data_IF_023665501467
#
_entry.id   IF_023665501467
#
_cell.length_a   1.000
_cell.length_b   1.000
_cell.length_c   1.000
_cell.angle_alpha   90.00
_cell.angle_beta   90.00
_cell.angle_gamma   90.00
#
_symmetry.space_group_name_H-M   'P 1'
#
loop_
_entity.id
_entity.type
_entity.pdbx_description
1 polymer ?
#
# COMPACT_ATOMS: atom_id res chain seq x y z
N UNK A 1 54.84 37.29 -39.64
CA UNK A 1 54.16 36.84 -40.79
C UNK A 1 53.12 35.96 -40.87
N UNK A 2 52.13 35.94 -40.56
CA UNK A 2 50.73 35.62 -40.80
C UNK A 2 50.60 34.04 -40.98
N UNK A 3 49.05 33.43 -40.54
CA UNK A 3 47.98 34.04 -39.93
C UNK A 3 46.88 32.55 -39.64
N UNK A 4 46.87 32.60 -38.42
CA UNK A 4 45.08 32.00 -38.38
C UNK A 4 44.74 30.64 -38.68
N UNK A 5 43.93 30.49 -38.13
CA UNK A 5 42.72 29.35 -37.97
C UNK A 5 42.26 28.30 -38.93
N UNK A 6 41.70 27.15 -37.78
CA UNK A 6 39.94 26.79 -38.04
C UNK A 6 40.08 26.04 -36.84
N UNK A 7 38.62 26.65 -36.45
CA UNK A 7 38.11 25.78 -35.28
C UNK A 7 36.80 25.49 -35.20
N UNK A 8 36.62 23.93 -35.35
CA UNK A 8 35.36 23.75 -35.45
C UNK A 8 35.14 21.70 -35.39
N UNK A 9 34.21 21.84 -34.21
CA UNK A 9 33.13 20.50 -34.09
C UNK A 9 33.92 18.80 -34.36
N UNK A 10 33.31 18.08 -33.73
CA UNK A 10 32.24 17.42 -32.85
C UNK A 10 32.10 17.09 -31.57
N UNK A 11 31.39 17.45 -30.67
CA UNK A 11 31.19 16.53 -29.37
C UNK A 11 29.44 15.73 -29.48
N UNK A 12 29.67 14.69 -29.32
CA UNK A 12 28.49 13.92 -29.23
C UNK A 12 28.82 12.81 -28.23
N UNK A 13 28.31 13.48 -26.97
CA UNK A 13 28.06 12.49 -26.15
C UNK A 13 26.28 13.10 -25.42
N UNK A 14 25.12 12.64 -25.82
CA UNK A 14 24.20 12.49 -25.37
C UNK A 14 23.89 11.88 -24.08
N UNK A 15 24.10 12.21 -23.19
CA UNK A 15 24.08 12.38 -21.60
C UNK A 15 22.48 12.83 -21.33
N UNK A 16 21.64 11.67 -21.43
CA UNK A 16 20.28 11.84 -20.66
C UNK A 16 20.33 12.00 -19.25
N UNK A 17 21.33 13.14 -18.86
CA UNK A 17 20.98 14.04 -17.68
C UNK A 17 19.83 15.04 -17.50
N UNK A 18 18.70 15.03 -17.03
CA UNK A 18 17.66 15.69 -16.95
C UNK A 18 18.07 16.51 -15.80
N UNK A 19 18.99 17.12 -15.70
CA UNK A 19 19.69 18.56 -14.81
C UNK A 19 18.29 19.68 -15.40
N UNK A 20 17.91 19.96 -14.23
CA UNK A 20 17.20 20.97 -14.16
C UNK A 20 17.44 22.69 -14.09
N UNK A 21 17.58 23.47 -15.04
CA UNK A 21 17.48 25.39 -14.67
C UNK A 21 16.17 25.71 -15.19
N UNK A 22 15.88 26.00 -14.09
CA UNK A 22 14.73 27.03 -14.19
C UNK A 22 14.79 27.68 -12.21
N UNK A 23 15.84 28.14 -11.77
CA UNK A 23 15.73 28.60 -10.25
C UNK A 23 14.49 29.98 -10.53
N UNK A 24 13.18 30.09 -10.13
CA UNK A 24 12.54 31.07 -9.68
C UNK A 24 11.89 30.51 -8.32
N UNK A 25 12.21 31.40 -7.07
CA UNK A 25 11.72 31.33 -5.80
C UNK A 25 11.11 30.51 -5.00
N UNK A 26 11.53 29.65 -4.68
CA UNK A 26 11.62 28.41 -3.55
C UNK A 26 11.70 30.05 -2.13
N UNK A 27 9.88 30.54 -1.94
CA UNK A 27 9.76 30.84 -0.51
C UNK A 27 8.75 29.51 -0.23
N UNK A 28 8.78 28.71 0.88
CA UNK A 28 7.77 27.79 1.26
C UNK A 28 6.52 28.08 0.81
N UNK A 29 6.06 27.04 0.54
CA UNK A 29 4.53 27.10 0.28
C UNK A 29 3.76 26.79 1.56
N UNK A 30 3.55 27.48 2.25
CA UNK A 30 2.92 27.25 3.25
C UNK A 30 1.18 26.78 2.59
N UNK A 31 0.14 26.09 3.79
CA UNK A 31 -0.74 25.39 3.39
C UNK A 31 -1.72 26.24 2.56
N UNK A 32 -1.26 27.46 1.60
CA UNK A 32 -2.17 28.64 0.77
C UNK A 32 -1.70 28.27 -1.32
N UNK A 33 -0.95 27.38 -0.84
CA UNK A 33 -0.67 26.83 -2.60
C UNK A 33 -0.90 25.35 -2.79
N UNK A 34 -1.61 24.82 -2.28
CA UNK A 34 -2.29 23.01 -2.82
C UNK A 34 -3.51 23.22 -3.35
N UNK A 35 -3.62 23.20 -4.43
CA UNK A 35 -4.84 22.82 -5.28
C UNK A 35 -5.41 21.99 -5.00
N UNK A 36 -7.17 21.68 -5.05
CA UNK A 36 -8.07 21.39 -5.27
C UNK A 36 -7.31 19.76 -5.81
N UNK A 37 -7.32 18.91 -5.18
CA UNK A 37 -6.73 17.20 -5.31
C UNK A 37 -7.58 17.00 -7.17
N UNK A 38 -8.48 17.35 -6.99
CA UNK A 38 -9.08 17.46 -8.58
C UNK A 38 -8.39 18.03 -9.89
N UNK A 39 -8.02 19.38 -9.28
CA UNK A 39 -6.88 20.26 -9.91
C UNK A 39 -5.54 19.26 -10.43
N UNK A 40 -5.05 18.77 -9.50
CA UNK A 40 -3.80 17.77 -8.98
C UNK A 40 -3.76 16.11 -9.97
N UNK A 41 -4.80 16.34 -10.10
CA UNK A 41 -5.53 14.59 -10.70
C UNK A 41 -5.15 14.77 -12.42
N UNK A 42 -5.48 15.97 -12.38
CA UNK A 42 -5.35 16.45 -13.89
C UNK A 42 -4.13 16.86 -14.06
N UNK A 43 -3.48 17.78 -13.79
CA UNK A 43 -2.14 18.17 -13.73
C UNK A 43 -1.48 17.09 -13.78
N UNK A 44 -1.41 15.71 -12.72
CA UNK A 44 -0.62 14.56 -12.83
C UNK A 44 -0.96 13.69 -14.07
N UNK A 45 -2.37 13.41 -14.75
CA UNK A 45 -2.96 13.01 -16.07
C UNK A 45 -1.91 13.79 -17.12
N UNK A 46 -2.07 15.16 -17.11
CA UNK A 46 -1.12 15.91 -18.04
C UNK A 46 0.25 15.80 -18.46
N UNK A 47 0.56 15.78 -17.17
CA UNK A 47 2.20 15.66 -16.96
C UNK A 47 3.07 14.22 -17.35
N UNK A 48 2.01 12.90 -17.10
CA UNK A 48 1.96 11.74 -17.66
C UNK A 48 1.95 11.57 -19.08
N UNK A 49 0.80 12.51 -19.54
CA UNK A 49 0.57 12.41 -21.30
C UNK A 49 2.17 13.34 -22.16
N UNK A 50 2.15 14.13 -21.37
CA UNK A 50 3.38 14.80 -21.80
C UNK A 50 4.85 14.21 -21.78
N UNK A 51 4.99 13.14 -20.76
CA UNK A 51 6.26 12.06 -20.68
C UNK A 51 5.91 11.40 -21.21
N UNK A 52 4.75 10.69 -21.88
CA UNK A 52 4.29 9.28 -23.11
C UNK A 52 5.00 9.95 -24.11
N UNK A 53 4.23 11.34 -24.45
CA UNK A 53 5.26 12.05 -26.23
C UNK A 53 6.46 11.96 -25.95
N UNK A 54 7.42 12.62 -24.84
CA UNK A 54 8.31 12.68 -25.15
C UNK A 54 9.44 11.63 -25.03
N UNK A 55 8.69 10.13 -24.39
CA UNK A 55 9.44 8.92 -24.94
C UNK A 55 8.84 8.08 -26.33
N UNK A 56 7.49 8.58 -26.84
CA UNK A 56 7.12 8.10 -28.07
C UNK A 56 8.11 9.11 -29.36
N UNK A 57 8.81 10.35 -29.04
CA UNK A 57 9.50 11.09 -29.84
C UNK A 57 10.77 10.76 -29.91
N UNK A 58 11.63 10.02 -28.67
CA UNK A 58 12.64 9.15 -28.81
C UNK A 58 13.20 8.31 -29.84
N UNK A 59 14.12 8.40 -29.92
CA UNK A 59 14.81 7.32 -31.43
C UNK A 59 14.08 6.07 -31.03
N UNK A 60 13.90 5.20 -31.72
CA UNK A 60 13.94 3.73 -31.61
C UNK A 60 15.04 3.33 -31.35
N UNK A 61 15.11 2.73 -30.03
CA UNK A 61 16.52 2.23 -29.23
C UNK A 61 16.52 0.70 -28.89
N UNK A 62 16.96 -0.10 -29.31
CA UNK A 62 17.50 -1.39 -29.37
C UNK A 62 17.20 -1.73 -27.48
N UNK A 63 16.40 -2.60 -27.15
CA UNK A 63 16.11 -2.95 -25.70
C UNK A 63 15.70 -4.41 -25.28
N UNK A 64 17.32 -4.76 -25.37
CA UNK A 64 17.65 -6.12 -24.75
C UNK A 64 17.34 -6.79 -23.78
N UNK A 65 16.23 -7.73 -23.33
CA UNK A 65 15.73 -8.09 -22.41
C UNK A 65 16.83 -9.08 -21.34
N UNK A 66 16.40 -8.84 -20.09
CA UNK A 66 17.39 -9.82 -19.31
C UNK A 66 16.59 -10.44 -18.90
N UNK A 67 15.26 -11.08 -18.96
CA UNK A 67 14.11 -11.65 -18.79
C UNK A 67 13.99 -12.81 -17.41
N UNK A 68 13.02 -13.67 -17.48
CA UNK A 68 12.58 -13.72 -15.80
C UNK A 68 13.68 -15.01 -15.05
N UNK A 69 14.01 -15.02 -14.21
CA UNK A 69 14.90 -15.82 -13.01
C UNK A 69 15.45 -15.10 -11.58
N UNK A 70 16.39 -15.61 -10.88
CA UNK A 70 16.67 -15.14 -9.84
C UNK A 70 17.48 -13.79 -9.36
N UNK A 71 17.46 -13.39 -7.91
CA UNK A 71 18.51 -12.31 -8.21
C UNK A 71 20.06 -12.35 -8.43
N UNK A 72 20.30 -11.57 -9.49
CA UNK A 72 21.87 -11.16 -9.42
C UNK A 72 22.42 -10.04 -8.89
N UNK A 73 23.67 -10.05 -8.69
CA UNK A 73 24.13 -9.19 -7.56
C UNK A 73 25.81 -9.46 -8.12
N UNK A 74 26.56 -8.35 -7.58
CA UNK A 74 28.19 -8.84 -7.44
C UNK A 74 28.35 -9.83 -7.54
N UNK A 75 29.44 -10.48 -8.67
CA UNK A 75 29.54 -11.93 -8.39
C UNK A 75 28.72 -12.94 -9.15
N UNK A 76 27.82 -12.82 -9.17
CA UNK A 76 26.69 -13.71 -10.16
C UNK A 76 27.19 -13.86 -11.90
N UNK A 77 27.22 -14.86 -12.42
CA UNK A 77 27.48 -15.00 -13.45
C UNK A 77 26.44 -15.71 -14.70
N UNK A 78 26.73 -15.70 -16.00
CA UNK A 78 25.75 -16.40 -17.32
C UNK A 78 25.06 -16.04 -17.99
N UNK A 79 24.66 -16.41 -18.81
CA UNK A 79 23.56 -15.40 -19.89
C UNK A 79 22.78 -14.26 -19.85
N UNK A 80 21.99 -14.67 -18.25
CA UNK A 80 20.99 -13.25 -18.20
C UNK A 80 21.87 -11.79 -17.65
N UNK A 81 23.25 -12.12 -16.59
CA UNK A 81 24.27 -11.04 -17.04
C UNK A 81 24.89 -10.42 -17.80
N UNK A 82 25.13 -11.18 -19.06
CA UNK A 82 25.47 -10.97 -20.36
C UNK A 82 24.48 -9.71 -20.79
N UNK A 83 23.17 -10.56 -20.80
CA UNK A 83 21.74 -9.50 -21.40
C UNK A 83 21.74 -8.24 -20.57
N UNK A 84 22.08 -8.48 -19.31
CA UNK A 84 22.04 -6.93 -18.37
C UNK A 84 23.05 -6.25 -18.51
N UNK A 85 24.12 -6.21 -18.62
CA UNK A 85 25.21 -5.76 -19.46
C UNK A 85 25.00 -5.11 -20.82
N UNK A 86 24.83 -5.82 -21.46
CA UNK A 86 24.37 -5.13 -22.69
C UNK A 86 23.23 -4.26 -22.91
N UNK A 87 21.97 -4.36 -22.15
CA UNK A 87 20.76 -3.58 -21.64
C UNK A 87 21.38 -2.03 -20.91
N UNK A 88 22.47 -2.32 -19.93
CA UNK A 88 22.70 -1.50 -19.59
C UNK A 88 24.08 0.04 -20.32
N UNK A 89 24.54 -0.80 -20.95
CA UNK A 89 25.19 -0.31 -22.71
C UNK A 89 24.15 0.05 -23.46
N UNK A 90 23.52 -0.21 -23.65
CA UNK A 90 22.40 0.71 -24.40
C UNK A 90 22.11 1.76 -23.63
N UNK A 91 21.45 1.59 -22.50
CA UNK A 91 20.91 2.75 -21.91
C UNK A 91 22.54 3.71 -22.21
N UNK A 92 23.65 3.76 -22.03
CA UNK A 92 24.40 4.31 -21.97
C UNK A 92 25.14 4.47 -20.40
N UNK A 93 25.09 3.58 -19.48
CA UNK A 93 25.34 3.15 -18.69
C UNK A 93 26.55 2.19 -18.06
N UNK A 94 27.04 1.63 -19.16
CA UNK A 94 27.93 0.74 -19.39
C UNK A 94 28.69 0.81 -20.57
N UNK A 95 30.38 1.00 -20.80
CA UNK A 95 30.71 1.11 -21.73
C UNK A 95 30.75 -0.47 -22.59
N UNK A 96 30.59 0.06 -24.37
CA UNK A 96 30.40 -1.86 -24.76
C UNK A 96 31.66 -2.50 -24.67
N UNK A 97 33.35 -2.14 -23.82
CA UNK A 97 34.31 -2.91 -23.67
C UNK A 97 34.37 -3.52 -22.24
N UNK A 98 33.08 -3.08 -21.53
CA UNK A 98 32.97 -3.45 -19.87
C UNK A 98 31.28 -4.82 -19.94
N UNK A 99 31.35 -5.30 -21.34
CA UNK A 99 30.22 -5.87 -21.97
C UNK A 99 31.01 -7.43 -20.80
N UNK A 100 30.11 -8.36 -20.19
CA UNK A 100 30.51 -9.37 -19.50
C UNK A 100 29.36 -10.62 -19.29
N UNK A 101 29.66 -11.74 -19.23
CA UNK A 101 28.37 -12.52 -18.49
C UNK A 101 29.29 -12.71 -16.85
N UNK A 102 29.76 -11.88 -16.39
CA UNK A 102 30.20 -12.19 -14.95
C UNK A 102 29.99 -10.37 -14.36
N UNK A 103 28.92 -10.59 -13.33
CA UNK A 103 28.86 -9.33 -12.81
C UNK A 103 29.63 -8.96 -11.62
N UNK A 104 30.30 -7.83 -13.04
CA UNK A 104 31.61 -7.06 -12.40
C UNK A 104 31.05 -5.88 -11.50
N UNK A 105 32.47 -4.80 -11.09
CA UNK A 105 32.17 -3.95 -10.28
C UNK A 105 32.25 -2.78 -11.26
N UNK A 106 31.97 -2.63 -12.23
CA UNK A 106 31.84 -1.63 -13.41
C UNK A 106 30.27 -2.07 -13.74
N UNK A 107 29.47 -3.12 -13.68
CA UNK A 107 28.13 -3.54 -13.83
C UNK A 107 27.50 -3.30 -12.50
N UNK A 108 28.15 -3.35 -11.64
CA UNK A 108 27.67 -2.62 -10.27
C UNK A 108 27.43 -1.14 -9.86
N UNK A 109 28.62 -0.63 -10.38
CA UNK A 109 28.53 0.99 -10.76
C UNK A 109 27.13 1.24 -11.85
N UNK A 110 27.27 0.50 -12.77
CA UNK A 110 26.24 0.88 -13.61
C UNK A 110 24.75 0.59 -13.21
N UNK A 111 24.75 -0.65 -12.59
CA UNK A 111 23.26 -0.47 -11.93
C UNK A 111 22.72 0.31 -10.86
N UNK A 112 23.52 0.55 -10.19
CA UNK A 112 23.33 1.60 -9.02
C UNK A 112 23.10 2.90 -9.51
N UNK A 113 23.79 3.66 -10.38
CA UNK A 113 23.56 4.42 -11.57
C UNK A 113 21.90 4.44 -12.11
N UNK A 114 21.51 3.16 -12.58
CA UNK A 114 20.24 2.77 -13.07
C UNK A 114 19.54 3.36 -11.78
N UNK A 115 19.01 2.68 -10.61
CA UNK A 115 18.65 2.32 -9.49
C UNK A 115 18.18 3.42 -9.17
N UNK A 116 19.44 4.50 -9.17
CA UNK A 116 19.36 5.93 -8.91
C UNK A 116 18.41 6.61 -9.96
N UNK A 117 18.47 6.61 -10.65
CA UNK A 117 18.12 7.25 -12.14
C UNK A 117 16.34 7.27 -11.94
N UNK A 118 16.07 5.52 -11.39
CA UNK A 118 14.85 5.27 -11.29
C UNK A 118 13.89 5.83 -10.21
N UNK A 119 14.55 6.87 -9.02
CA UNK A 119 14.63 6.71 -7.74
C UNK A 119 14.34 5.30 -6.88
N UNK A 120 14.82 4.10 -7.11
CA UNK A 120 15.22 3.49 -6.48
C UNK A 120 16.58 3.46 -5.36
N UNK A 121 15.90 2.64 -4.44
CA UNK A 121 17.69 2.04 -3.77
C UNK A 121 18.76 1.58 -4.54
N UNK A 122 19.95 2.42 -4.59
CA UNK A 122 20.59 2.08 -5.35
C UNK A 122 21.65 1.00 -4.48
N UNK A 123 21.21 0.01 -4.00
CA UNK A 123 21.74 -0.88 -3.40
C UNK A 123 22.69 -2.62 -4.38
N UNK A 124 22.58 -2.62 -5.94
CA UNK A 124 23.36 -2.85 -6.81
C UNK A 124 22.56 -4.67 -6.95
N UNK A 125 21.40 -4.52 -6.50
CA UNK A 125 20.42 -5.97 -6.44
C UNK A 125 19.52 -6.08 -7.67
N UNK A 126 19.55 -6.60 -8.29
CA UNK A 126 18.81 -6.77 -9.04
C UNK A 126 17.47 -8.09 -8.79
N UNK A 127 16.69 -7.37 -8.20
CA UNK A 127 15.28 -8.56 -7.61
C UNK A 127 14.47 -8.27 -9.20
N UNK A 128 13.29 -8.62 -8.88
CA UNK A 128 11.97 -8.69 -10.38
C UNK A 128 11.76 -7.07 -10.27
N UNK A 129 11.86 -6.29 -9.62
CA UNK A 129 11.47 -4.84 -9.57
C UNK A 129 12.28 -3.65 -10.51
N UNK A 130 13.94 -4.42 -10.14
CA UNK A 130 14.99 -3.65 -10.87
C UNK A 130 14.83 -4.37 -12.32
N UNK A 131 14.70 -5.71 -12.35
CA UNK A 131 14.53 -6.00 -13.43
C UNK A 131 13.65 -5.95 -14.63
N UNK A 132 12.31 -5.58 -13.61
CA UNK A 132 11.42 -5.32 -14.80
C UNK A 132 11.26 -3.88 -15.13
N UNK A 133 11.97 -3.19 -14.34
CA UNK A 133 12.15 -1.63 -14.77
C UNK A 133 13.73 -1.56 -16.20
N UNK A 134 14.20 -2.54 -15.97
CA UNK A 134 15.79 -2.61 -16.86
C UNK A 134 14.81 -3.13 -18.21
N UNK A 135 14.04 -3.95 -18.03
CA UNK A 135 13.10 -4.58 -18.91
C UNK A 135 12.42 -4.06 -19.80
N UNK A 136 11.62 -3.00 -19.34
CA UNK A 136 10.99 -2.20 -19.95
C UNK A 136 11.45 -0.93 -20.74
N UNK A 137 11.00 -1.25 -22.26
CA UNK A 137 11.12 -0.11 -23.32
C UNK A 137 10.40 1.25 -23.01
N UNK A 138 11.43 2.39 -24.23
CA UNK A 138 10.15 3.22 -23.96
C UNK A 138 9.01 3.63 -24.77
N UNK A 139 8.46 2.68 -25.14
CA UNK A 139 7.17 2.66 -25.42
C UNK A 139 6.12 2.08 -24.82
N UNK A 140 6.52 1.23 -23.65
CA UNK A 140 5.77 0.47 -22.99
C UNK A 140 5.92 1.75 -22.14
N UNK A 141 7.11 1.95 -21.35
CA UNK A 141 6.99 3.20 -20.32
C UNK A 141 5.84 4.16 -20.55
N UNK A 142 5.76 4.44 -21.89
CA UNK A 142 4.92 5.40 -22.18
C UNK A 142 3.26 5.59 -22.51
N UNK A 143 3.12 3.58 -22.67
CA UNK A 143 1.71 3.09 -22.74
C UNK A 143 1.61 3.19 -21.44
N UNK A 144 2.39 2.60 -20.45
CA UNK A 144 1.91 2.48 -18.99
C UNK A 144 1.47 4.13 -18.32
N UNK A 145 2.34 5.26 -18.69
CA UNK A 145 1.63 6.28 -18.20
C UNK A 145 0.56 7.06 -18.42
N UNK A 146 0.17 6.61 -20.04
CA UNK A 146 -1.15 6.89 -20.38
C UNK A 146 -2.20 6.09 -19.74
N UNK A 147 -1.96 5.03 -19.26
CA UNK A 147 -2.68 3.98 -18.67
C UNK A 147 -3.64 4.78 -17.46
N UNK A 148 -2.34 5.20 -16.70
CA UNK A 148 -2.70 5.49 -15.55
C UNK A 148 -2.89 7.40 -15.51
N UNK A 149 -2.58 8.03 -16.72
CA UNK A 149 -3.23 8.88 -16.80
C UNK A 149 -4.63 9.47 -17.45
N UNK A 150 -5.73 8.24 -18.13
CA UNK A 150 -6.63 7.52 -17.98
C UNK A 150 -7.54 7.59 -16.73
N UNK A 151 -6.83 6.47 -15.86
CA UNK A 151 -7.55 6.08 -14.77
C UNK A 151 -7.24 7.23 -13.65
N UNK A 152 -6.33 8.18 -13.72
CA UNK A 152 -6.62 9.32 -12.79
C UNK A 152 -8.04 10.30 -13.53
N UNK A 153 -7.55 10.84 -14.41
CA UNK A 153 -9.21 11.38 -15.03
C UNK A 153 -10.29 11.01 -15.24
N UNK A 154 -10.41 9.43 -14.78
CA UNK A 154 -11.68 8.95 -14.78
C UNK A 154 -12.37 9.20 -13.63
N UNK A 155 -10.95 8.75 -12.41
CA UNK A 155 -11.36 9.02 -11.10
C UNK A 155 -11.19 10.79 -10.69
N UNK A 156 -11.17 11.47 -11.20
CA UNK A 156 -11.04 12.81 -10.83
C UNK A 156 -12.43 13.18 -11.16
N UNK A 157 -13.59 12.46 -12.48
CA UNK A 157 -14.70 12.99 -12.30
C UNK A 157 -15.85 12.78 -11.09
N UNK A 158 -15.36 11.82 -10.51
CA UNK A 158 -15.84 11.04 -9.77
C UNK A 158 -15.75 11.28 -7.66
N UNK A 159 -14.46 12.12 -7.97
CA UNK A 159 -13.67 11.95 -6.42
C UNK A 159 -14.34 12.84 -5.90
N UNK A 160 -14.81 12.20 -4.09
CA UNK A 160 -15.44 13.26 -3.27
C UNK A 160 -14.72 14.33 -3.00
N UNK A 161 -14.78 14.90 -2.65
CA UNK A 161 -13.53 16.44 -1.57
C UNK A 161 -13.39 16.01 -0.71
N UNK A 162 -13.72 14.87 0.24
CA UNK A 162 -13.46 14.03 1.42
C UNK A 162 -12.97 12.22 1.19
N UNK A 163 -12.21 12.22 0.77
CA UNK A 163 -11.40 10.36 0.58
C UNK A 163 -10.23 10.03 0.83
N UNK A 164 -10.23 9.34 1.55
CA UNK A 164 -8.94 8.26 1.66
C UNK A 164 -8.33 7.43 0.63
N UNK A 165 -7.31 7.92 -0.03
CA UNK A 165 -7.07 7.54 -1.53
C UNK A 165 -5.67 6.26 -0.91
N UNK A 166 -6.03 5.24 -1.75
CA UNK A 166 -4.62 4.08 -1.34
C UNK A 166 -4.22 3.92 -2.47
N UNK A 167 -2.57 4.09 -2.57
CA UNK A 167 -2.42 3.86 -4.35
C UNK A 167 -1.66 2.29 -3.78
N UNK A 168 -2.12 1.29 -4.42
CA UNK A 168 -1.35 0.22 -3.91
C UNK A 168 0.18 -0.43 -4.68
N UNK A 169 0.32 0.18 -6.02
CA UNK A 169 1.41 0.14 -6.87
C UNK A 169 2.98 0.91 -5.97
N UNK A 170 2.71 2.42 -5.73
CA UNK A 170 3.48 3.15 -4.96
C UNK A 170 3.58 2.77 -3.40
N UNK A 171 2.58 2.14 -2.98
CA UNK A 171 2.20 1.86 -1.30
C UNK A 171 2.02 2.57 -0.93
N UNK A 172 1.26 4.02 -0.82
CA UNK A 172 1.03 5.49 -0.43
C UNK A 172 -0.62 5.44 -0.21
N UNK A 173 -0.59 5.97 1.37
CA UNK A 173 -2.05 6.48 1.48
C UNK A 173 -2.14 7.91 1.86
N UNK A 174 -3.23 8.82 1.19
CA UNK A 174 -3.65 10.08 0.82
C UNK A 174 -5.46 10.17 1.31
N UNK A 175 -5.15 11.30 2.60
CA UNK A 175 -6.27 11.71 3.01
C UNK A 175 -6.38 12.87 2.25
N UNK A 176 -7.22 12.88 1.82
CA UNK A 176 -8.16 14.36 0.77
C UNK A 176 -8.84 15.17 1.73
N UNK A 177 -9.12 16.53 2.01
CA UNK A 177 -10.01 17.01 3.01
C UNK A 177 -10.25 18.24 2.35
N UNK A 178 -11.59 18.65 2.19
CA UNK A 178 -12.16 20.00 1.57
C UNK A 178 -11.59 20.08 0.09
N UNK A 179 -11.37 19.10 -0.49
CA UNK A 179 -10.61 18.80 -1.36
C UNK A 179 -8.56 19.05 -1.77
N UNK A 180 -8.52 19.09 -0.20
CA UNK A 180 -6.48 19.53 -0.38
C UNK A 180 -6.32 18.47 0.73
N UNK A 181 -4.87 17.61 -0.31
CA UNK A 181 -4.20 16.67 0.19
C UNK A 181 -3.39 17.17 1.78
N UNK A 182 -3.89 16.54 2.62
CA UNK A 182 -3.83 16.69 4.08
C UNK A 182 -3.06 16.02 4.61
N UNK A 183 -2.92 14.62 4.21
CA UNK A 183 -1.88 13.81 4.41
C UNK A 183 -1.73 12.80 4.06
N UNK A 184 -0.41 12.50 3.33
CA UNK A 184 0.27 11.99 2.51
C UNK A 184 1.18 10.82 3.57
N UNK A 185 1.20 9.41 3.71
CA UNK A 185 1.68 8.62 4.08
C UNK A 185 2.41 7.25 3.32
N UNK A 186 3.18 6.75 4.17
CA UNK A 186 4.04 5.45 3.42
C UNK A 186 2.62 3.79 3.96
N UNK A 187 2.10 2.90 2.98
CA UNK A 187 1.85 2.12 3.18
C UNK A 187 2.22 0.49 3.13
N UNK A 188 1.59 -0.21 4.06
CA UNK A 188 1.90 -1.97 3.27
C UNK A 188 0.73 -2.72 3.05
N UNK A 189 0.92 -3.24 1.90
CA UNK A 189 -0.03 -3.90 0.97
C UNK A 189 -0.25 -5.22 0.93
N UNK A 190 -0.99 -5.94 0.68
CA UNK A 190 -0.90 -7.48 0.51
C UNK A 190 -0.17 -7.70 -0.40
N UNK A 191 0.74 -8.60 -0.32
CA UNK A 191 1.69 -9.68 -1.06
C UNK A 191 1.14 -10.79 -2.41
N UNK A 192 1.84 -10.61 -3.28
CA UNK A 192 1.17 -11.03 -4.21
C UNK A 192 0.57 -12.26 -4.91
N UNK A 193 0.82 -12.88 -3.39
CA UNK A 193 0.08 -14.47 -3.44
C UNK A 193 -1.25 -14.44 -2.45
N UNK A 194 -1.66 -12.84 -1.90
CA UNK A 194 -2.81 -12.49 -1.19
C UNK A 194 -2.71 -11.18 -1.29
N UNK A 195 -3.22 -10.76 -2.32
CA UNK A 195 -3.32 -9.57 -2.55
C UNK A 195 -3.82 -8.47 -2.14
N UNK A 196 -4.18 -7.16 -1.91
CA UNK A 196 -5.25 -6.37 -1.27
C UNK A 196 -6.19 -5.87 -2.85
N UNK A 197 -7.78 -6.23 -2.34
CA UNK A 197 -8.40 -6.20 -3.98
C UNK A 197 -8.63 -4.49 -4.02
N UNK A 198 -8.84 -4.30 -5.12
CA UNK A 198 -9.42 -2.93 -5.37
C UNK A 198 -10.65 -2.75 -5.05
N UNK A 199 -10.94 -1.55 -4.20
CA UNK A 199 -12.15 -1.68 -3.52
C UNK A 199 -12.98 0.12 -3.29
N UNK A 200 -13.95 0.15 -3.52
CA UNK A 200 -14.37 1.63 -3.51
C UNK A 200 -15.36 1.24 -1.88
N UNK A 201 -15.31 1.97 -1.08
CA UNK A 201 -15.41 2.10 0.02
C UNK A 201 -15.61 2.76 1.41
N UNK A 202 -15.52 2.80 2.86
CA UNK A 202 -16.25 3.66 3.74
C UNK A 202 -15.25 3.17 5.03
N UNK A 203 -14.62 4.19 5.84
CA UNK A 203 -14.45 4.10 6.52
C UNK A 203 -15.54 4.42 7.81
N UNK A 204 -16.16 3.65 8.81
CA UNK A 204 -17.06 3.63 9.61
C UNK A 204 -16.90 4.14 11.20
N UNK A 205 -15.45 3.30 11.29
CA UNK A 205 -15.17 3.57 12.91
C UNK A 205 -13.64 3.36 12.70
N UNK A 206 -12.70 3.87 14.10
CA UNK A 206 -11.58 3.67 14.58
C UNK A 206 -11.80 2.87 15.67
N UNK A 207 -11.06 1.84 16.10
CA UNK A 207 -10.56 1.06 17.19
C UNK A 207 -9.35 1.38 17.54
N UNK A 208 -9.13 2.00 18.48
CA UNK A 208 -7.91 2.27 19.96
C UNK A 208 -7.53 1.03 20.53
N UNK A 209 -6.58 0.82 20.62
CA UNK A 209 -6.34 -0.79 21.47
C UNK A 209 -6.55 -1.79 20.75
N UNK A 210 -6.65 -1.95 19.46
CA UNK A 210 -8.07 -2.80 18.77
C UNK A 210 -7.19 -4.63 19.39
N UNK A 211 -8.15 -5.06 19.62
CA UNK A 211 -7.55 -6.72 19.25
C UNK A 211 -7.66 -7.37 18.34
N UNK A 212 -6.73 -8.39 18.05
CA UNK A 212 -6.88 -9.03 17.01
C UNK A 212 -6.91 -10.76 16.44
N UNK A 213 -8.02 -11.08 16.45
CA UNK A 213 -8.31 -12.64 15.93
C UNK A 213 -7.65 -13.00 14.74
N UNK A 214 -6.81 -13.93 14.70
CA UNK A 214 -6.02 -14.29 13.61
C UNK A 214 -6.97 -15.08 12.56
N UNK A 215 -6.87 -14.27 11.38
CA UNK A 215 -7.41 -14.87 10.28
C UNK A 215 -7.38 -16.27 9.90
N UNK A 216 -8.27 -16.98 9.43
CA UNK A 216 -8.03 -18.50 8.96
C UNK A 216 -6.84 -18.92 7.71
N UNK A 217 -6.74 -18.00 7.42
CA UNK A 217 -5.77 -17.57 5.97
C UNK A 217 -4.28 -17.04 6.56
N UNK A 218 -4.14 -16.76 7.57
CA UNK A 218 -2.82 -16.11 8.29
C UNK A 218 -2.51 -16.83 9.04
N UNK A 219 -4.42 -17.26 9.87
CA UNK A 219 -3.13 -18.67 11.09
C UNK A 219 -2.61 -19.94 9.82
N UNK A 220 -3.50 -20.24 9.07
CA UNK A 220 -2.87 -21.73 8.16
C UNK A 220 -1.82 -21.53 7.62
N UNK A 221 -1.31 -20.12 6.83
CA UNK A 221 -0.25 -19.93 5.94
C UNK A 221 0.72 -18.93 6.96
N UNK A 222 0.56 -18.89 7.79
CA UNK A 222 1.99 -18.25 8.87
C UNK A 222 1.80 -18.58 10.12
N UNK A 223 0.94 -18.30 10.99
CA UNK A 223 1.11 -19.04 12.33
C UNK A 223 1.45 -20.36 12.64
N UNK A 224 0.59 -20.94 12.13
CA UNK A 224 0.80 -22.26 12.86
C UNK A 224 1.97 -23.10 12.26
N UNK A 225 2.71 -22.64 10.83
CA UNK A 225 3.90 -23.23 10.27
C UNK A 225 5.04 -22.74 11.71
N UNK A 226 4.86 -21.52 11.83
CA UNK A 226 5.50 -20.98 12.96
C UNK A 226 5.83 -21.57 14.18
N UNK A 227 4.21 -21.81 14.94
CA UNK A 227 4.03 -22.17 16.19
C UNK A 227 5.04 -23.78 15.69
N UNK A 228 4.58 -24.75 15.13
CA UNK A 228 5.39 -25.58 14.72
C UNK A 228 6.96 -25.90 14.99
N UNK A 229 7.11 -24.75 14.30
CA UNK A 229 8.93 -24.57 14.08
C UNK A 229 9.57 -24.19 15.21
N UNK A 230 8.90 -23.70 15.70
CA UNK A 230 9.54 -22.29 17.23
C UNK A 230 8.89 -22.09 18.14
N UNK A 231 7.47 -22.83 18.24
CA UNK A 231 6.99 -23.05 20.10
C UNK A 231 5.59 -21.61 19.97
N UNK A 232 5.90 -20.53 20.82
CA UNK A 232 5.25 -19.85 20.86
C UNK A 232 5.79 -18.33 20.23
N UNK A 233 6.20 -17.58 19.45
CA UNK A 233 6.71 -16.87 18.94
C UNK A 233 5.59 -16.50 18.35
N UNK A 234 5.47 -14.70 18.45
CA UNK A 234 4.59 -14.02 17.87
C UNK A 234 3.29 -14.08 18.15
N UNK A 235 2.49 -14.74 19.02
CA UNK A 235 1.37 -14.96 20.44
C UNK A 235 1.55 -14.23 21.55
N UNK A 236 2.87 -13.87 21.76
CA UNK A 236 2.87 -13.39 23.01
C UNK A 236 1.32 -12.13 23.38
N UNK A 237 1.31 -12.18 24.75
CA UNK A 237 -0.07 -11.21 25.12
C UNK A 237 -1.39 -11.84 24.15
N UNK A 238 -1.79 -13.46 23.94
CA UNK A 238 -2.60 -13.61 22.82
C UNK A 238 -3.18 -14.92 24.14
N UNK A 239 -4.65 -14.61 23.45
CA UNK A 239 -4.95 -15.37 23.91
C UNK A 239 -5.52 -16.82 23.50
N UNK A 240 -5.74 -17.98 23.59
CA UNK A 240 -5.61 -18.95 22.86
C UNK A 240 -6.49 -20.11 23.23
N UNK A 241 -7.62 -20.24 22.37
CA UNK A 241 -8.88 -21.22 22.21
C UNK A 241 -7.93 -22.51 21.56
N UNK A 242 -8.04 -23.74 22.19
CA UNK A 242 -7.92 -24.95 21.45
C UNK A 242 -9.23 -25.84 21.47
N UNK A 243 -10.07 -26.05 20.47
CA UNK A 243 -11.38 -26.61 20.50
C UNK A 243 -12.59 -25.62 21.34
N UNK A 244 -12.71 -24.56 21.59
CA UNK A 244 -13.55 -23.67 22.07
C UNK A 244 -12.62 -23.33 23.76
N UNK A 245 -12.14 -23.95 24.34
CA UNK A 245 -11.54 -24.29 25.87
C UNK A 245 -10.13 -23.76 25.47
N UNK A 246 -9.51 -22.48 26.52
CA UNK A 246 -9.08 -21.45 26.61
C UNK A 246 -7.89 -22.65 27.06
N UNK A 247 -6.46 -22.03 26.43
CA UNK A 247 -5.25 -23.21 26.86
C UNK A 247 -4.22 -22.21 26.91
N UNK A 248 -3.33 -22.56 28.18
CA UNK A 248 -1.75 -22.05 27.67
C UNK A 248 -0.86 -22.34 26.09
N UNK A 249 -0.30 -21.34 25.47
CA UNK A 249 0.11 -21.63 24.89
C UNK A 249 1.11 -22.68 24.50
N UNK A 250 1.59 -22.76 25.50
CA UNK A 250 3.54 -23.64 25.97
C UNK A 250 3.30 -25.11 26.17
N UNK A 251 1.67 -25.09 26.78
CA UNK A 251 1.44 -26.76 26.75
C UNK A 251 0.39 -27.40 25.58
N UNK A 252 0.67 -26.68 24.23
CA UNK A 252 -0.16 -27.09 23.32
C UNK A 252 1.05 -27.52 22.81
N UNK A 253 0.98 -29.02 21.67
CA UNK A 253 2.02 -29.77 21.06
C UNK A 253 1.29 -29.22 19.43
N UNK A 254 1.72 -28.34 18.63
CA UNK A 254 1.26 -27.34 17.40
C UNK A 254 1.52 -28.53 16.66
N UNK A 255 1.81 -29.39 16.26
CA UNK A 255 2.02 -30.60 15.46
C UNK A 255 0.50 -31.06 15.13
N UNK A 256 0.03 -31.54 16.45
CA UNK A 256 -1.53 -32.14 16.23
C UNK A 256 -2.71 -30.95 16.13
N UNK A 257 -2.58 -29.86 15.70
CA UNK A 257 -2.70 -28.71 16.07
C UNK A 257 -3.66 -28.27 14.73
N UNK A 258 -5.09 -28.40 13.93
CA UNK A 258 -5.27 -28.04 12.57
C UNK A 258 -5.74 -26.56 12.88
N UNK A 259 -5.85 -25.88 11.46
CA UNK A 259 -6.45 -24.47 11.79
C UNK A 259 -7.84 -24.87 12.16
N UNK A 260 -9.20 -25.13 11.67
CA UNK A 260 -10.05 -25.36 12.53
C UNK A 260 -10.62 -25.42 14.05
N UNK A 261 -9.28 -25.66 14.75
CA UNK A 261 -9.29 -26.62 15.86
C UNK A 261 -8.84 -25.03 16.68
N UNK A 262 -8.23 -24.24 16.52
CA UNK A 262 -7.25 -23.23 16.86
C UNK A 262 -7.98 -21.36 17.01
N UNK A 263 -7.84 -21.05 17.65
CA UNK A 263 -8.57 -19.30 17.64
C UNK A 263 -7.67 -19.03 18.36
N UNK A 264 -6.66 -17.83 17.95
CA UNK A 264 -5.83 -17.05 18.63
C UNK A 264 -6.28 -15.46 18.46
N UNK A 265 -6.09 -15.12 19.78
CA UNK A 265 -6.60 -13.96 19.67
C UNK A 265 -5.51 -12.73 20.63
N UNK A 266 -4.85 -11.42 19.60
CA UNK A 266 -3.76 -11.09 20.42
C UNK A 266 -4.99 -9.92 21.04
N UNK A 267 -4.54 -9.47 22.48
CA UNK A 267 -4.79 -8.75 23.36
C UNK A 267 -4.06 -7.47 22.71
N UNK A 268 -4.87 -6.17 23.11
CA UNK A 268 -3.92 -4.76 22.72
C UNK A 268 -2.61 -4.55 23.46
N UNK A 269 -2.18 -3.95 22.69
CA UNK A 269 -0.45 -3.62 22.96
C UNK A 269 0.30 -3.82 22.20
N UNK A 270 2.03 -3.24 22.33
CA UNK A 270 2.66 -3.12 21.41
C UNK A 270 3.26 -4.70 20.30
N UNK A 271 2.69 -5.50 20.92
CA UNK A 271 3.19 -6.65 20.55
C UNK A 271 1.79 -7.10 19.39
N UNK A 272 0.98 -6.46 19.57
CA UNK A 272 -0.63 -6.64 18.42
C UNK A 272 0.09 -6.48 17.10
N UNK A 273 -0.32 -7.18 15.79
CA UNK A 273 -0.20 -6.98 14.74
C UNK A 273 -0.55 -6.13 14.32
N UNK A 274 -1.35 -5.23 14.60
CA UNK A 274 -2.38 -4.47 13.89
C UNK A 274 -2.16 -3.14 14.76
N UNK A 275 -1.00 -3.39 15.36
CA UNK A 275 -0.92 -1.96 16.40
C UNK A 275 -1.74 -1.31 17.49
N UNK A 276 -2.03 -0.29 17.50
CA UNK A 276 -2.86 0.37 18.46
C UNK A 276 -4.24 1.12 17.61
N UNK A 277 -4.21 1.51 16.11
CA UNK A 277 -4.96 1.58 15.70
C UNK A 277 -5.83 0.49 14.92
N UNK A 278 -7.29 0.56 14.54
CA UNK A 278 -7.90 0.09 13.14
C UNK A 278 -8.57 0.89 12.63
N UNK A 279 -8.94 0.65 11.36
CA UNK A 279 -10.02 1.73 10.72
C UNK A 279 -10.97 0.57 9.50
N UNK A 280 -12.30 0.36 10.46
CA UNK A 280 -13.01 -0.49 9.75
C UNK A 280 -13.39 0.14 8.72
N UNK A 281 -13.68 -0.87 7.47
CA UNK A 281 -14.51 -0.59 6.31
C UNK A 281 -15.65 -1.92 6.32
N UNK A 282 -16.52 -1.25 5.35
CA UNK A 282 -17.51 -1.66 5.14
C UNK A 282 -17.60 -3.46 3.85
N UNK A 283 -16.40 -3.31 3.65
CA UNK A 283 -16.29 -4.85 2.35
C UNK A 283 -16.78 -6.16 2.73
N UNK A 284 -17.27 -6.94 2.27
CA UNK A 284 -17.47 -8.21 3.18
C UNK A 284 -16.28 -8.91 3.04
N UNK A 285 -15.03 -8.38 2.45
CA UNK A 285 -13.98 -9.12 2.50
C UNK A 285 -12.76 -9.14 3.51
N UNK A 286 -13.21 -8.77 4.86
CA UNK A 286 -12.47 -8.88 5.99
C UNK A 286 -11.12 -7.61 5.66
N UNK A 287 -11.30 -6.18 4.66
CA UNK A 287 -10.18 -5.84 4.71
C UNK A 287 -10.68 -4.36 4.83
N UNK A 288 -9.54 -4.16 6.06
CA UNK A 288 -9.08 -2.57 6.52
C UNK A 288 -7.87 -1.84 6.80
N UNK A 289 -7.83 -1.32 7.57
CA UNK A 289 -6.68 -0.12 7.21
C UNK A 289 -6.30 -0.58 8.90
N UNK A 290 -5.34 -0.64 8.99
CA UNK A 290 -4.35 -0.36 10.37
C UNK A 290 -2.89 -0.25 10.76
N UNK A 291 -2.32 -0.09 12.14
CA UNK A 291 -0.91 0.42 12.51
C UNK A 291 -0.51 -0.85 12.56
N UNK A 292 0.41 -1.11 12.97
CA UNK A 292 1.92 -2.38 13.19
C UNK A 292 2.74 -2.42 14.35
N UNK A 293 2.69 -3.64 14.64
CA UNK A 293 4.42 -3.76 15.56
C UNK A 293 5.35 -3.61 14.98
N UNK A 294 5.83 -3.75 13.59
CA UNK A 294 6.90 -3.63 12.80
C UNK A 294 6.70 -2.85 12.24
N UNK A 295 7.30 -1.28 12.88
CA UNK A 295 7.50 -0.07 12.00
C UNK A 295 8.62 0.05 10.45
N UNK A 296 9.72 -0.56 11.36
CA UNK A 296 10.60 -0.80 10.74
C UNK A 296 10.04 -1.47 8.93
N UNK A 297 9.23 -2.22 8.52
CA UNK A 297 8.50 -2.30 7.26
C UNK A 297 8.78 -1.48 6.49
N UNK A 298 8.42 -0.32 7.00
CA UNK A 298 8.17 1.11 6.25
C UNK A 298 9.53 1.52 5.60
N UNK A 299 10.58 1.10 6.32
CA UNK A 299 11.49 1.85 5.32
C UNK A 299 11.97 0.62 4.00
N UNK A 300 11.45 -0.39 3.78
CA UNK A 300 11.73 -1.11 2.26
C UNK A 300 10.54 -0.42 1.97
N UNK A 301 11.52 -0.55 0.22
CA UNK A 301 11.45 -0.19 -1.03
C UNK A 301 9.93 -0.78 -1.00
N UNK A 302 10.27 -1.82 -1.48
CA UNK A 302 8.81 -2.85 -2.01
C UNK A 302 7.86 -3.13 -0.28
N UNK A 303 6.79 -2.81 -0.12
CA UNK A 303 5.77 -2.91 0.81
C UNK A 303 4.75 -3.76 0.72
N UNK A 304 4.57 -4.67 -0.27
CA UNK A 304 3.57 -5.76 -0.49
C UNK A 304 4.02 -7.13 0.06
N UNK A 305 3.55 -6.83 1.39
CA UNK A 305 3.81 -7.91 2.43
C UNK A 305 2.95 -8.71 3.25
N UNK A 306 2.10 -7.52 3.29
CA UNK A 306 1.01 -8.32 4.16
C UNK A 306 0.09 -9.42 3.62
N UNK A 307 -0.81 -9.77 4.25
CA UNK A 307 -1.65 -10.74 4.08
C UNK A 307 -3.35 -10.00 3.32
N UNK A 308 -3.40 -8.93 2.43
CA UNK A 308 -4.17 -8.33 2.07
C UNK A 308 -4.72 -6.97 3.07
N UNK A 309 -4.85 -6.55 4.17
CA UNK A 309 -5.06 -5.45 4.84
C UNK A 309 -3.85 -4.59 4.65
N UNK A 310 -4.24 -3.55 5.06
CA UNK A 310 -3.58 -1.90 4.20
C UNK A 310 -2.88 -1.94 5.91
N UNK A 311 -1.49 -1.37 6.17
CA UNK A 311 -0.74 -0.87 7.49
C UNK A 311 -0.47 0.41 7.35
N UNK A 312 -0.41 0.66 8.17
CA UNK A 312 -0.76 2.64 7.89
C UNK A 312 0.83 3.47 8.57
N UNK A 313 1.58 3.89 7.58
CA UNK A 313 2.86 4.27 8.55
C UNK A 313 2.68 5.31 9.90
N UNK A 314 1.58 6.27 9.44
CA UNK A 314 1.12 7.18 10.70
C UNK A 314 -0.54 7.15 11.09
N UNK A 315 -0.86 5.54 11.67
CA UNK A 315 -2.56 5.71 11.96
C UNK A 315 -2.59 6.48 13.05
N UNK A 316 -2.04 6.69 14.17
CA UNK A 316 -1.88 7.77 15.19
C UNK A 316 -2.64 8.92 14.24
N UNK A 317 -1.96 9.80 13.79
CA UNK A 317 -2.27 11.37 12.83
C UNK A 317 -3.48 10.71 11.79
N UNK A 318 -3.69 9.89 10.90
CA UNK A 318 -4.92 9.24 11.01
C UNK A 318 -6.48 9.50 11.33
N UNK A 319 -6.29 9.15 12.68
CA UNK A 319 -6.97 8.70 13.29
C UNK A 319 -7.55 10.23 13.99
N UNK A 320 -6.56 11.06 14.60
CA UNK A 320 -6.40 12.46 14.94
C UNK A 320 -7.49 13.41 13.85
N UNK A 321 -7.34 13.19 12.67
CA UNK A 321 -7.69 13.95 11.71
C UNK A 321 -9.06 13.54 11.19
N UNK A 322 -9.12 12.06 11.45
CA UNK A 322 -10.73 11.74 11.27
C UNK A 322 -11.55 12.28 12.10
N UNK A 323 -10.96 12.27 13.62
CA UNK A 323 -11.88 12.57 14.77
C UNK A 323 -11.61 14.41 14.80
N UNK A 324 -11.07 14.99 14.19
CA UNK A 324 -11.08 16.35 14.19
C UNK A 324 -12.32 17.20 14.55
N UNK A 325 -12.98 18.00 15.42
CA UNK A 325 -13.84 18.43 15.71
C UNK A 325 -14.87 18.00 16.30
N UNK A 326 -14.41 16.15 16.50
CA UNK A 326 -15.44 15.62 17.37
C UNK A 326 -15.09 16.25 18.88
N UNK A 327 -15.72 15.40 19.86
CA UNK A 327 -15.79 15.26 21.22
C UNK A 327 -13.90 14.51 21.75
N UNK A 328 -13.90 13.66 20.47
CA UNK A 328 -13.09 12.69 20.54
C UNK A 328 -11.10 13.34 20.26
N UNK A 329 -10.56 14.59 21.12
CA UNK A 329 -9.51 15.46 20.90
C UNK A 329 -8.28 14.34 21.14
N UNK A 330 -7.24 14.45 20.40
CA UNK A 330 -6.01 13.97 21.26
C UNK A 330 -5.40 13.55 22.76
N UNK A 331 -5.48 14.74 23.59
CA UNK A 331 -5.82 14.33 24.83
C UNK A 331 -6.34 12.80 25.28
N UNK A 332 -7.76 12.90 24.35
CA UNK A 332 -8.57 11.84 25.02
C UNK A 332 -8.21 10.54 23.95
N UNK A 333 -8.09 10.45 22.99
CA UNK A 333 -7.11 9.66 22.57
C UNK A 333 -5.68 9.24 23.20
N UNK A 334 -5.07 9.84 23.59
CA UNK A 334 -3.82 9.32 24.83
C UNK A 334 -4.58 8.52 26.05
N UNK A 335 -5.66 9.09 26.16
CA UNK A 335 -6.17 8.65 27.85
C UNK A 335 -7.31 7.15 27.46
N UNK A 336 -7.44 6.96 26.36
CA UNK A 336 -7.75 5.67 25.47
C UNK A 336 -6.75 4.50 25.39
N UNK A 337 -5.11 5.30 24.67
CA UNK A 337 -4.27 4.32 24.75
C UNK A 337 -3.99 3.92 25.96
N UNK A 338 -4.31 4.18 27.03
CA UNK A 338 -3.81 3.86 28.56
C UNK A 338 -4.71 3.19 29.00
N UNK A 339 -5.92 3.23 28.62
CA UNK A 339 -7.00 2.20 29.50
C UNK A 339 -6.52 0.14 28.50
N UNK A 340 -5.30 -0.13 27.61
CA UNK A 340 -4.76 -1.16 27.44
C UNK A 340 -6.18 -2.24 26.73
N UNK A 341 -7.45 -1.49 26.55
CA UNK A 341 -8.50 -2.34 26.22
C UNK A 341 -8.98 -1.68 24.63
N UNK A 342 -9.59 -2.14 24.25
CA UNK A 342 -10.15 -1.88 22.68
C UNK A 342 -11.20 -0.80 23.32
N UNK A 343 -10.86 0.71 22.42
CA UNK A 343 -11.83 1.79 22.56
C UNK A 343 -12.64 1.96 21.21
N UNK A 344 -13.63 1.94 20.81
CA UNK A 344 -14.36 2.10 19.69
C UNK A 344 -14.86 3.19 19.67
N UNK A 345 -14.73 4.19 18.34
CA UNK A 345 -14.75 5.29 18.03
C UNK A 345 -15.82 5.14 16.35
N UNK A 346 -17.17 5.46 16.57
CA UNK A 346 -17.59 5.80 15.49
C UNK A 346 -17.55 7.24 14.70
N UNK A 347 -16.84 7.18 13.83
CA UNK A 347 -17.11 8.62 12.61
C UNK A 347 -18.70 8.98 13.06
N UNK A 348 -18.43 10.70 13.04
CA UNK A 348 -19.64 11.34 12.73
C UNK A 348 -20.01 11.19 11.23
N UNK A 349 -19.63 11.22 10.13
CA UNK A 349 -19.78 10.84 8.55
C UNK A 349 -18.81 9.95 8.26
N UNK A 350 -19.53 8.59 7.97
CA UNK A 350 -17.87 7.66 7.38
C UNK A 350 -16.85 8.52 6.19
N UNK A 351 -16.26 8.46 6.09
CA UNK A 351 -15.29 8.75 5.63
C UNK A 351 -15.07 7.89 4.15
N UNK A 352 -14.91 8.13 2.97
CA UNK A 352 -15.16 7.63 1.91
C UNK A 352 -13.92 6.98 1.73
N UNK A 353 -13.19 5.83 0.72
CA UNK A 353 -11.93 5.22 0.69
C UNK A 353 -11.90 4.57 -0.58
N UNK A 354 -10.85 4.72 -1.77
CA UNK A 354 -10.74 4.26 -2.79
C UNK A 354 -9.72 3.89 -3.06
N UNK A 355 -9.32 2.22 -3.24
CA UNK A 355 -8.21 1.83 -3.70
C UNK A 355 -7.80 2.17 -5.41
N UNK A 356 -6.29 2.49 -5.56
CA UNK A 356 -6.25 2.60 -7.04
C UNK A 356 -5.11 1.72 -7.19
N UNK A 357 -5.15 1.79 -8.68
CA UNK A 357 -3.22 1.09 -9.48
C UNK A 357 -2.81 1.59 -10.15
N UNK A 358 -2.55 2.68 -9.75
CA UNK A 358 -1.29 3.37 -10.89
C UNK A 358 0.09 3.84 -11.15
N UNK A 359 0.37 2.83 -11.80
CA UNK A 359 1.61 2.32 -12.17
C UNK A 359 2.69 3.69 -12.29
N UNK A 360 2.11 4.41 -12.76
CA UNK A 360 3.22 5.91 -12.86
C UNK A 360 2.25 6.39 -12.04
N UNK A 361 2.85 7.63 -11.42
CA UNK A 361 2.65 8.50 -10.68
C UNK A 361 3.45 9.95 -10.75
N UNK A 362 2.92 10.74 -10.60
CA UNK A 362 4.06 12.17 -10.47
C UNK A 362 4.21 12.51 -9.30
N UNK A 363 5.70 12.82 -8.56
CA UNK A 363 6.23 12.88 -6.90
C UNK A 363 6.05 14.38 -7.51
N UNK A 364 6.45 15.20 -5.82
CA UNK A 364 5.86 16.73 -5.83
C UNK A 364 6.78 17.52 -6.29
N UNK A 365 8.13 16.86 -7.23
CA UNK A 365 9.12 17.63 -7.92
C UNK A 365 8.63 17.76 -9.39
N UNK A 366 7.54 16.94 -9.68
CA UNK A 366 7.35 17.12 -10.79
C UNK A 366 7.82 16.15 -11.67
N UNK A 367 8.75 14.95 -11.38
CA UNK A 367 8.77 13.74 -12.01
C UNK A 367 8.26 12.77 -11.99
N UNK A 368 7.90 12.10 -13.13
CA UNK A 368 7.38 10.98 -13.06
C UNK A 368 8.06 9.77 -12.98
N UNK A 369 7.29 8.75 -12.34
CA UNK A 369 8.00 7.80 -11.60
C UNK A 369 6.73 6.55 -12.21
N UNK A 370 7.46 5.46 -12.67
CA UNK A 370 6.97 3.99 -12.71
C UNK A 370 7.52 3.03 -11.73
N UNK A 371 6.55 2.28 -11.52
CA UNK A 371 6.58 1.25 -9.76
C UNK A 371 6.20 0.15 -10.42
N UNK A 372 7.01 -0.63 -9.95
CA UNK A 372 6.47 -2.17 -10.37
C UNK A 372 5.36 -2.41 -9.79
N UNK A 373 4.87 -3.37 -11.20
CA UNK A 373 3.64 -4.04 -11.07
C UNK A 373 3.80 -5.49 -9.83
N UNK A 374 3.22 -4.61 -8.63
CA UNK A 374 3.03 -5.92 -7.80
C UNK A 374 2.34 -7.20 -8.14
N UNK A 375 0.99 -6.98 -8.72
CA UNK A 375 0.24 -8.22 -9.08
C UNK A 375 -0.26 -8.75 -10.31
N UNK A 376 0.90 -8.40 -11.03
CA UNK A 376 1.06 -8.84 -12.70
C UNK A 376 -0.46 -8.00 -12.97
N UNK A 377 -1.13 -7.46 -12.61
CA UNK A 377 -2.12 -6.57 -13.72
C UNK A 377 -2.32 -5.70 -14.67
N UNK A 378 -1.27 -5.33 -15.12
CA UNK A 378 -0.98 -5.35 -16.42
C UNK A 378 -1.23 -6.38 -17.74
N UNK A 379 -0.64 -7.19 -17.35
CA UNK A 379 -1.22 -8.03 -18.60
C UNK A 379 -2.41 -8.71 -18.87
N UNK A 380 -3.65 -8.01 -17.89
CA UNK A 380 -4.91 -8.27 -18.11
C UNK A 380 -5.43 -6.88 -18.42
N UNK A 381 -4.49 -6.01 -18.82
CA UNK A 381 -5.24 -5.08 -19.76
C UNK A 381 -5.58 -5.27 -20.93
N UNK A 382 -6.39 -5.07 -22.29
CA UNK A 382 -6.63 -5.44 -23.26
C UNK A 382 -5.88 -4.17 -23.77
N UNK A 383 -4.27 -5.22 -24.73
CA UNK A 383 -3.80 -4.28 -25.86
C UNK A 383 -4.60 -3.26 -26.70
N UNK A 384 -4.23 -1.89 -26.14
CA UNK A 384 -4.73 -1.11 -27.27
C UNK A 384 -6.24 -0.82 -27.36
N UNK A 385 -7.05 0.22 -26.77
CA UNK A 385 -7.90 0.72 -27.17
C UNK A 385 -7.54 1.56 -28.74
N UNK A 386 -7.36 0.81 -29.37
CA UNK A 386 -7.03 2.11 -30.62
C UNK A 386 -8.52 2.92 -30.59
N UNK A 387 -8.03 3.93 -30.00
CA UNK A 387 -9.42 4.90 -30.65
C UNK A 387 -9.30 5.29 -31.98
N UNK A 388 -10.90 5.28 -32.32
CA UNK A 388 -11.46 5.78 -33.59
C UNK A 388 -11.05 6.88 -33.73
N UNK A 389 -10.81 7.51 -35.34
CA UNK A 389 -10.94 8.64 -35.47
C UNK A 389 -12.51 9.43 -35.01
N UNK A 390 -12.47 10.94 -34.95
CA UNK A 390 -13.74 11.10 -34.56
C UNK A 390 -14.56 11.23 -35.82
N UNK A 391 -15.50 10.70 -35.45
CA UNK A 391 -17.06 10.77 -36.60
C UNK A 391 -17.52 12.25 -36.35
N UNK A 392 -17.34 13.02 -36.79
CA UNK A 392 -18.27 13.93 -37.71
C UNK A 392 -19.21 13.73 -38.36
N UNK A 393 -20.53 14.17 -37.37
CA UNK A 393 -22.05 14.41 -38.10
C UNK A 393 -23.25 13.23 -37.01
N UNK A 394 -23.87 14.70 -36.43
CA UNK A 394 -25.21 14.53 -36.41
C UNK A 394 -26.38 13.78 -35.73
N UNK A 395 -26.89 13.78 -34.81
CA UNK A 395 -27.90 13.51 -34.08
C UNK A 395 -29.38 13.24 -35.12
N UNK A 396 -29.77 12.08 -34.70
CA UNK A 396 -31.06 12.01 -34.32
C UNK A 396 -32.06 11.20 -33.37
N UNK A 397 -32.78 11.62 -32.51
CA UNK A 397 -32.78 10.63 -31.36
C UNK A 397 -34.00 9.53 -31.43
N UNK A 398 -34.39 8.59 -30.51
CA UNK A 398 -35.48 8.46 -29.83
C UNK A 398 -35.89 7.77 -28.54
N UNK A 399 -36.60 7.35 -28.03
CA UNK A 399 -37.16 7.25 -26.61
C UNK A 399 -36.55 5.99 -25.78
N UNK A 400 -36.79 6.34 -24.58
CA UNK A 400 -36.21 5.48 -23.18
C UNK A 400 -37.24 4.06 -23.25
N UNK A 401 -36.25 2.88 -23.68
CA UNK A 401 -36.66 1.40 -22.59
C UNK A 401 -36.00 1.15 -21.78
N UNK A 402 -37.64 0.47 -20.61
CA UNK A 402 -37.48 0.52 -19.48
C UNK A 402 -35.94 -0.51 -19.14
N UNK A 403 -35.31 -0.67 -17.71
CA UNK A 403 -34.65 -1.66 -16.97
C UNK A 403 -35.69 -2.17 -16.87
N UNK A 404 -34.80 -3.94 -16.47
CA UNK A 404 -35.62 -4.56 -15.63
C UNK A 404 -35.46 -4.70 -14.22
N UNK A 405 -36.54 -5.29 -13.48
CA UNK A 405 -36.31 -5.02 -11.62
C UNK A 405 -35.68 -6.08 -11.19
N UNK A 406 -34.52 -6.16 -10.75
CA UNK A 406 -33.62 -6.70 -9.71
C UNK A 406 -34.46 -7.01 -8.36
N UNK A 407 -35.09 -8.12 -7.78
CA UNK A 407 -35.65 -8.30 -6.53
C UNK A 407 -34.45 -8.28 -5.48
N UNK A 408 -34.18 -7.81 -4.86
CA UNK A 408 -33.66 -7.92 -3.38
C UNK A 408 -33.91 -9.63 -2.63
N UNK A 409 -32.62 -9.87 -2.58
CA UNK A 409 -32.41 -11.10 -1.68
C UNK A 409 -31.88 -10.53 -0.17
N UNK A 410 -33.47 -11.44 0.65
CA UNK A 410 -32.99 -11.97 1.88
C UNK A 410 -32.23 -11.77 2.65
N UNK A 411 -31.76 -10.82 3.65
CA UNK A 411 -30.76 -10.89 4.78
C UNK A 411 -31.21 -11.96 6.03
N UNK A 412 -30.93 -12.46 6.62
CA UNK A 412 -31.10 -13.39 8.04
C UNK A 412 -31.07 -12.40 9.05
N UNK A 413 -32.07 -12.71 10.38
CA UNK A 413 -32.26 -11.45 11.33
C UNK A 413 -31.25 -11.89 11.89
N UNK A 414 -31.04 -10.92 13.03
CA UNK A 414 -29.69 -11.06 14.20
C UNK A 414 -30.88 -11.27 15.22
N UNK A 415 -30.03 -12.41 16.28
CA UNK A 415 -30.26 -13.03 17.20
C UNK A 415 -30.61 -11.76 18.13
N UNK A 416 -31.36 -12.21 19.09
CA UNK A 416 -31.73 -10.93 20.28
C UNK A 416 -31.25 -12.17 21.64
N UNK A 417 -30.85 -10.48 22.27
CA UNK A 417 -30.54 -9.98 23.90
C UNK A 417 -31.54 -11.20 24.70
N UNK A 418 -31.12 -11.67 25.77
CA UNK A 418 -32.29 -12.03 26.63
C UNK A 418 -32.86 -10.79 27.93
N UNK A 419 -33.51 -10.81 28.05
CA UNK A 419 -34.49 -9.71 28.92
C UNK A 419 -34.01 -10.31 30.48
N UNK A 420 -34.34 -9.89 31.46
CA UNK A 420 -34.48 -10.20 32.89
C UNK A 420 -35.95 -11.36 33.25
N UNK A 421 -35.41 -12.19 33.71
CA UNK A 421 -36.52 -12.71 34.64
C UNK A 421 -36.39 -12.64 36.18
N UNK A 422 -36.84 -12.03 36.54
CA UNK A 422 -37.01 -11.71 38.50
C UNK A 422 -38.15 -12.98 38.70
N UNK A 423 -37.63 -13.54 39.80
CA UNK A 423 -38.53 -14.23 40.42
C UNK A 423 -38.24 -14.30 42.27
N UNK A 424 -39.33 -13.85 42.93
CA UNK A 424 -39.36 -13.40 44.55
C UNK A 424 -39.05 -15.00 45.21
N UNK A 425 -38.68 -14.50 46.33
CA UNK A 425 -38.35 -14.94 48.23
C UNK A 425 -39.13 -16.03 48.32
N UNK A 426 -38.75 -17.18 49.16
CA UNK A 426 -38.98 -16.63 50.82
C UNK A 426 -37.85 -16.79 51.80
N UNK A 427 -37.61 -15.71 53.05
CA UNK A 427 -37.48 -16.15 54.43
C UNK A 427 -37.04 -17.13 54.95
N UNK A 428 -36.07 -17.27 55.31
CA UNK A 428 -35.65 -17.40 56.98
C UNK A 428 -34.52 -16.89 57.45
N UNK A 429 -35.15 -16.71 58.99
CA UNK A 429 -34.56 -15.82 60.30
C UNK A 429 -33.05 -16.53 60.57
N UNK A 430 -32.40 -15.56 61.55
CA UNK A 430 -31.00 -15.81 63.14
C UNK A 430 -30.08 -16.05 62.36
N UNK A 431 -28.75 -15.54 63.01
CA UNK A 431 -28.82 -14.84 64.27
C UNK A 431 -27.26 -14.03 64.90
N UNK A 432 -27.56 -13.28 64.99
CA UNK A 432 -26.54 -12.23 66.23
C UNK A 432 -25.03 -12.68 66.37
N UNK A 433 -24.34 -11.72 66.28
CA UNK A 433 -22.82 -11.78 66.88
C UNK A 433 -21.85 -12.79 66.96
N UNK A 434 -20.73 -12.64 66.99
CA UNK A 434 -19.81 -11.65 67.88
C UNK A 434 -18.44 -11.69 67.32
N UNK A 435 -17.65 -10.37 67.65
CA UNK A 435 -16.04 -10.68 67.62
C UNK A 435 -15.24 -11.32 67.65
N UNK A 436 -14.04 -11.57 67.06
CA UNK A 436 -13.00 -11.71 67.61
C UNK A 436 -11.34 -11.15 66.09
N UNK A 437 -10.73 -10.40 66.83
CA UNK A 437 -9.30 -9.82 66.25
C UNK A 437 -8.64 -11.69 66.41
N UNK A 438 -7.81 -12.20 65.29
CA UNK A 438 -6.42 -12.23 65.82
C UNK A 438 -5.44 -11.95 64.75
N UNK A 439 -4.13 -11.18 65.09
CA UNK A 439 -2.81 -11.27 64.72
C UNK A 439 -2.44 -12.76 64.05
N UNK A 440 -1.51 -12.60 63.15
CA UNK A 440 0.01 -13.26 62.70
C UNK A 440 0.29 -13.93 61.44
N UNK A 441 0.89 -13.42 61.11
CA UNK A 441 2.79 -13.18 60.91
C UNK A 441 3.38 -14.81 59.90
N UNK A 442 3.41 -14.38 58.88
CA UNK A 442 4.77 -14.96 58.26
C UNK A 442 4.77 -13.67 56.64
#
# INVERSE_FOLDING_TARGET
MIASADLRMSRKLALLALTAASAMALLGAGPADALPYRDTLTQWADRLDAAAVELDQAPVQTSTRIGEGGLMKLGSSGERVGRLAQRLAELGLLPADKVSEVFTTDIDRAVKAFQLAQRMKPDGLIGAGTRAALDRTPAEAAALMRQSAVAMRSFRDTAPDNILVVNLTNQTTTLVRGGEEELTMRAIVGRPSRETPLLTDRITHVIVNPTWTVPPTVLKEDKLPNLRAKGTPGIQNAIVYLDGQEVAPETVDWHDVTPGRVRIVQQPGDHNALGRFRFNLTNPYDIYLHGTNEPRLFARELRSISSGCVRLEDPRKLAELLLQGTSVTPERIDRMLGKQQPQWVKLAAPMPVQFVYWIATVEADGAVRLHPDIYDRLDDAPAAVSVPAPLSGALPGTTPAAAPALSPAAMPPAGGQPNAGRAAMPLDKSGTAEKSADKSSV
#
